data_IF_550777764126
#
_entry.id   IF_550777764126
#
_cell.length_a   1.000
_cell.length_b   1.000
_cell.length_c   1.000
_cell.angle_alpha   90.00
_cell.angle_beta   90.00
_cell.angle_gamma   90.00
#
_symmetry.space_group_name_H-M   'P 1'
#
loop_
_entity.id
_entity.type
_entity.pdbx_description
1 polymer ?
#
# COMPACT_ATOMS: atom_id res chain seq x y z
N UNK A 1 -16.04 17.13 -9.30
CA UNK A 1 -15.29 16.03 -9.26
C UNK A 1 -15.62 14.54 -7.90
N UNK A 2 -16.80 13.96 -7.58
CA UNK A 2 -17.25 13.98 -6.13
C UNK A 2 -16.54 12.79 -5.05
N UNK A 3 -16.23 13.36 -4.11
CA UNK A 3 -15.69 12.98 -3.31
C UNK A 3 -16.47 11.34 -3.11
N UNK A 4 -15.47 10.27 -2.69
CA UNK A 4 -15.89 8.93 -2.17
C UNK A 4 -16.14 8.90 -0.83
N UNK A 5 -17.73 9.43 -0.59
CA UNK A 5 -17.51 9.22 1.40
C UNK A 5 -17.52 7.54 1.34
N UNK A 6 -16.37 7.25 1.99
CA UNK A 6 -16.51 6.16 2.71
C UNK A 6 -16.99 5.70 3.59
N UNK A 7 -18.21 6.31 3.86
CA UNK A 7 -19.01 5.96 5.01
C UNK A 7 -20.28 5.48 4.65
N UNK A 8 -19.78 3.91 4.89
CA UNK A 8 -21.48 3.01 4.55
C UNK A 8 -21.34 2.08 3.83
N UNK A 9 -20.49 1.99 2.51
CA UNK A 9 -20.20 0.86 1.69
C UNK A 9 -19.12 -0.25 2.11
N UNK A 10 -19.68 -1.24 1.83
CA UNK A 10 -18.69 -2.33 2.46
C UNK A 10 -17.35 -2.30 0.98
N UNK A 11 -16.21 -2.34 2.19
CA UNK A 11 -15.15 -2.71 1.47
C UNK A 11 -14.91 -4.34 0.83
N UNK A 12 -14.84 -4.62 0.08
CA UNK A 12 -14.39 -5.90 -1.00
C UNK A 12 -12.93 -5.70 -1.15
N UNK A 13 -12.09 -6.89 -0.40
CA UNK A 13 -10.86 -7.02 -0.52
C UNK A 13 -10.66 -8.14 -1.58
N UNK A 14 -9.44 -8.82 -2.45
CA UNK A 14 -9.28 -9.75 -3.48
C UNK A 14 -7.98 -9.71 -3.48
N UNK A 15 -7.43 -11.00 -2.72
CA UNK A 15 -5.95 -11.63 -3.13
C UNK A 15 -5.79 -11.18 -4.31
N UNK A 16 -4.25 -11.09 -4.96
CA UNK A 16 -3.84 -10.96 -6.26
C UNK A 16 -2.62 -11.70 -6.56
N UNK A 17 -3.00 -12.55 -7.96
CA UNK A 17 -1.61 -13.06 -8.27
C UNK A 17 -0.68 -11.75 -8.90
N UNK A 18 -0.20 -12.45 -10.27
CA UNK A 18 0.77 -11.73 -10.93
C UNK A 18 -0.16 -11.01 -11.83
N UNK A 19 0.07 -9.53 -11.81
CA UNK A 19 -0.65 -8.71 -12.55
C UNK A 19 0.60 -8.35 -14.02
N UNK A 20 0.49 -8.47 -14.99
CA UNK A 20 1.00 -8.20 -16.36
C UNK A 20 1.07 -7.00 -16.94
N UNK A 21 1.44 -6.26 -17.47
CA UNK A 21 1.86 -5.07 -17.90
C UNK A 21 0.86 -5.41 -19.83
N UNK A 22 -0.11 -4.36 -19.82
CA UNK A 22 -0.96 -4.62 -20.86
C UNK A 22 -0.24 -4.99 -22.00
N UNK A 23 1.24 -4.36 -22.39
CA UNK A 23 2.11 -4.46 -23.84
C UNK A 23 2.99 -5.19 -23.97
N UNK A 24 4.25 -5.19 -22.10
CA UNK A 24 5.25 -5.55 -21.89
C UNK A 24 5.24 -6.91 -21.52
N UNK A 25 5.43 -7.77 -22.78
CA UNK A 25 5.36 -8.86 -21.41
C UNK A 25 6.08 -9.37 -20.14
N UNK A 26 7.56 -9.06 -20.45
CA UNK A 26 8.25 -9.09 -19.35
C UNK A 26 8.03 -8.11 -18.35
N UNK A 27 7.01 -7.35 -18.36
CA UNK A 27 7.14 -6.07 -17.47
C UNK A 27 5.68 -7.03 -16.22
N UNK A 28 5.76 -7.44 -14.91
CA UNK A 28 4.88 -8.11 -13.71
C UNK A 28 4.78 -7.62 -12.55
N UNK A 29 4.13 -7.32 -11.62
CA UNK A 29 4.25 -7.22 -10.45
C UNK A 29 3.03 -7.66 -9.88
N UNK A 30 3.41 -8.09 -8.54
CA UNK A 30 2.43 -8.45 -7.77
C UNK A 30 1.99 -7.71 -6.39
N UNK A 31 0.98 -7.24 -6.60
CA UNK A 31 0.16 -6.91 -5.42
C UNK A 31 -0.22 -7.75 -4.57
N UNK A 32 -0.06 -7.08 -2.58
CA UNK A 32 -1.13 -8.39 -2.11
C UNK A 32 -2.52 -8.44 -2.29
N UNK A 33 -2.95 -7.49 -2.88
CA UNK A 33 -4.06 -7.05 -3.03
C UNK A 33 -5.37 -6.37 -4.28
N UNK A 34 -6.43 -6.49 -3.96
CA UNK A 34 -7.31 -5.04 -4.12
C UNK A 34 -8.22 -5.24 -3.44
N UNK A 35 -8.25 -3.67 -2.88
CA UNK A 35 -9.44 -3.14 -2.50
C UNK A 35 -10.82 -2.63 -3.07
N UNK A 36 -11.94 -2.70 -2.85
CA UNK A 36 -12.77 -2.26 -4.06
C UNK A 36 -14.17 -1.88 -2.79
N UNK A 37 -14.01 -0.53 -3.49
CA UNK A 37 -15.93 0.09 -3.11
C UNK A 37 -16.79 -0.24 -4.08
N UNK A 38 -18.06 0.04 -3.98
CA UNK A 38 -19.04 0.23 -5.32
C UNK A 38 -18.05 1.05 -6.16
N UNK A 39 -17.51 2.43 -6.08
CA UNK A 39 -16.87 3.42 -6.82
C UNK A 39 -15.94 3.20 -6.98
N UNK A 40 -14.74 3.02 -6.75
CA UNK A 40 -13.22 2.13 -7.21
C UNK A 40 -12.69 1.07 -6.83
N UNK A 41 -11.51 0.79 -7.21
CA UNK A 41 -10.94 -0.09 -6.69
C UNK A 41 -10.01 0.27 -6.47
N UNK A 42 -8.27 -0.14 -5.65
CA UNK A 42 -7.38 0.48 -5.45
C UNK A 42 -6.59 -1.11 -5.08
N UNK A 43 -5.25 -0.83 -6.20
CA UNK A 43 -4.24 -1.92 -5.38
C UNK A 43 -4.06 -1.46 -4.07
N UNK A 44 -3.40 -2.81 -3.64
CA UNK A 44 -3.03 -2.77 -1.92
C UNK A 44 -1.56 -3.27 -1.92
N UNK A 45 -0.40 -2.93 -0.95
CA UNK A 45 0.71 -3.67 -0.50
C UNK A 45 0.89 -3.73 1.21
N UNK A 46 1.06 -5.13 1.27
CA UNK A 46 1.17 -5.01 2.56
C UNK A 46 2.79 -5.28 3.11
N UNK A 47 3.27 -4.46 4.03
CA UNK A 47 4.90 -4.47 4.67
C UNK A 47 4.32 -5.57 6.00
N UNK A 48 5.35 -6.75 6.30
CA UNK A 48 4.89 -7.06 8.17
C UNK A 48 6.29 -6.93 8.45
N UNK A 49 6.98 -5.46 8.58
CA UNK A 49 8.37 -5.58 9.31
C UNK A 49 8.93 -6.76 10.54
N UNK A 50 9.39 -7.83 10.40
CA UNK A 50 9.62 -8.50 11.09
C UNK A 50 10.58 -8.40 12.34
N UNK A 51 11.35 -7.85 12.14
CA UNK A 51 11.93 -6.78 13.01
C UNK A 51 11.20 -6.03 13.96
N UNK A 52 10.23 -5.59 13.76
CA UNK A 52 9.09 -4.46 14.45
C UNK A 52 7.92 -5.15 14.91
N UNK A 53 7.47 -6.54 14.31
CA UNK A 53 6.21 -7.32 14.49
C UNK A 53 5.85 -7.53 16.23
N UNK A 54 6.86 -7.49 17.19
CA UNK A 54 6.27 -6.94 18.66
C UNK A 54 6.12 -5.82 19.10
N UNK A 55 5.67 -4.81 18.37
CA UNK A 55 5.53 -3.82 18.54
C UNK A 55 4.63 -2.67 18.05
N UNK A 56 3.56 -2.02 18.02
CA UNK A 56 2.47 -0.92 18.16
C UNK A 56 3.22 -0.24 16.73
N UNK A 57 2.54 0.14 15.85
CA UNK A 57 3.06 1.08 14.58
C UNK A 57 3.56 2.34 15.26
N UNK A 58 2.89 2.79 16.74
CA UNK A 58 3.24 4.39 17.04
C UNK A 58 4.51 4.48 17.61
N UNK A 59 4.70 3.05 18.23
CA UNK A 59 6.03 3.01 18.61
C UNK A 59 7.24 2.75 17.89
N UNK A 60 6.64 1.95 16.89
CA UNK A 60 7.82 1.71 15.44
C UNK A 60 8.22 2.71 14.90
N UNK A 61 7.50 3.56 14.55
CA UNK A 61 7.69 5.15 14.40
C UNK A 61 8.54 6.32 14.93
N UNK A 62 8.20 6.09 16.25
CA UNK A 62 8.38 6.80 17.36
C UNK A 62 10.02 6.56 17.48
N UNK A 63 10.32 4.80 17.50
CA UNK A 63 11.91 4.94 17.60
C UNK A 63 12.12 4.67 16.24
N UNK A 64 11.73 5.06 15.34
CA UNK A 64 12.43 5.03 13.72
C UNK A 64 12.55 3.48 13.50
N UNK A 65 12.21 2.44 13.93
CA UNK A 65 12.34 1.49 13.39
C UNK A 65 12.08 1.32 11.85
N UNK A 66 11.46 2.14 11.30
CA UNK A 66 10.52 1.73 9.60
C UNK A 66 11.70 2.85 8.74
N UNK A 67 12.99 2.61 8.17
CA UNK A 67 13.57 3.85 7.56
C UNK A 67 12.72 4.20 6.06
N UNK A 68 11.67 3.43 5.91
CA UNK A 68 10.63 3.51 4.79
C UNK A 68 9.18 4.79 4.79
N UNK A 69 9.80 5.53 5.99
CA UNK A 69 8.14 6.00 6.38
C UNK A 69 9.41 7.69 6.86
N UNK A 70 8.80 8.38 6.42
CA UNK A 70 8.76 9.94 6.60
C UNK A 70 7.87 9.99 7.86
N UNK A 71 8.38 10.53 9.24
CA UNK A 71 7.64 10.18 10.25
C UNK A 71 6.48 11.60 10.35
N UNK A 72 7.04 12.79 9.46
CA UNK A 72 6.33 13.69 10.15
C UNK A 72 5.04 13.94 9.39
N UNK A 73 5.01 12.86 7.88
CA UNK A 73 3.92 12.74 7.28
C UNK A 73 2.66 11.63 7.11
N UNK A 74 3.28 10.62 7.35
CA UNK A 74 3.05 9.37 7.37
C UNK A 74 3.15 9.00 5.66
N UNK A 75 4.49 8.95 5.10
CA UNK A 75 4.48 8.99 3.80
C UNK A 75 5.37 7.90 3.42
N UNK A 76 5.70 7.32 2.65
CA UNK A 76 6.78 6.69 2.08
C UNK A 76 7.62 7.33 1.68
N UNK A 77 8.91 7.21 1.84
CA UNK A 77 10.18 7.74 1.27
C UNK A 77 9.99 7.68 0.09
N UNK A 78 10.46 8.51 -0.91
CA UNK A 78 10.77 8.42 -2.46
C UNK A 78 12.12 7.43 -2.83
N UNK A 79 12.61 7.67 -1.86
CA UNK A 79 14.20 7.58 -2.11
C UNK A 79 14.34 5.58 -1.86
N UNK A 80 13.52 5.31 -0.87
CA UNK A 80 13.83 4.11 -0.62
C UNK A 80 12.99 2.78 -1.15
N UNK A 81 13.62 1.70 -1.68
CA UNK A 81 13.06 0.76 -2.79
C UNK A 81 11.58 0.49 -3.14
N UNK A 82 10.67 0.28 -1.68
CA UNK A 82 9.30 0.26 -1.22
C UNK A 82 8.43 1.28 -2.45
N UNK A 83 8.86 2.70 -2.32
CA UNK A 83 8.11 3.60 -3.12
C UNK A 83 8.48 3.47 -4.40
N UNK A 84 9.41 2.73 -5.38
CA UNK A 84 9.73 2.36 -6.66
C UNK A 84 8.55 0.89 -7.30
N UNK A 85 8.67 0.63 -5.62
CA UNK A 85 7.87 -0.99 -6.03
C UNK A 85 6.10 -0.49 -6.24
N UNK A 86 5.64 0.75 -5.16
CA UNK A 86 4.73 1.06 -5.53
C UNK A 86 4.06 2.12 -6.80
N UNK A 87 5.09 2.50 -7.39
CA UNK A 87 4.89 3.08 -7.94
C UNK A 87 5.03 2.60 -9.48
N UNK A 88 5.79 1.12 -9.27
CA UNK A 88 5.66 0.03 -10.13
C UNK A 88 4.50 -0.74 -10.56
N UNK A 89 3.89 -1.03 -9.31
CA UNK A 89 2.51 -1.93 -9.11
C UNK A 89 1.43 -0.65 -9.90
N UNK A 90 1.43 0.59 -9.46
CA UNK A 90 0.12 1.61 -9.53
C UNK A 90 0.29 1.90 -11.25
N UNK A 91 1.36 1.79 -11.91
CA UNK A 91 1.50 1.87 -13.36
C UNK A 91 1.15 0.59 -14.12
N UNK A 92 1.45 -0.95 -13.51
CA UNK A 92 0.95 -1.84 -13.86
C UNK A 92 -0.35 -2.06 -13.75
N UNK A 93 -1.52 -1.59 -12.66
CA UNK A 93 -2.72 -1.47 -12.72
C UNK A 93 -3.51 -0.30 -12.77
N UNK A 94 -3.16 0.58 -13.70
CA UNK A 94 -3.03 2.01 -14.22
C UNK A 94 -4.13 2.51 -13.11
N UNK A 95 -3.36 2.85 -11.72
CA UNK A 95 -4.09 3.04 -10.57
C UNK A 95 -3.27 4.90 -10.17
N UNK A 96 -4.36 5.62 -9.80
CA UNK A 96 -3.74 6.85 -9.21
C UNK A 96 -3.20 6.43 -7.60
N UNK A 97 -4.00 5.81 -6.82
CA UNK A 97 -3.10 5.43 -5.76
C UNK A 97 -3.41 4.08 -5.45
N UNK A 98 -2.32 3.71 -4.09
CA UNK A 98 -2.06 2.74 -3.95
C UNK A 98 -2.39 2.64 -2.16
N UNK A 99 -3.03 1.68 -1.49
CA UNK A 99 -3.06 1.78 -0.38
C UNK A 99 -1.66 0.82 0.05
N UNK A 100 -1.02 1.14 1.00
CA UNK A 100 0.22 1.00 1.41
C UNK A 100 0.34 0.61 3.21
N UNK A 101 0.34 -0.73 3.41
CA UNK A 101 -0.08 -0.76 4.58
C UNK A 101 1.20 -1.79 5.21
N UNK A 102 1.16 -0.89 6.78
CA UNK A 102 1.96 -1.64 7.58
C UNK A 102 1.64 -2.40 8.55
N UNK A 103 1.61 -3.80 8.51
CA UNK A 103 1.32 -4.42 9.33
C UNK A 103 2.72 -5.04 10.93
N UNK A 104 2.09 -4.36 12.17
CA UNK A 104 3.02 -5.05 13.01
C UNK A 104 2.41 -5.73 13.85
N UNK A 105 2.51 -5.54 15.66
CA UNK A 105 1.53 -6.37 16.65
C UNK A 105 0.17 -4.99 16.41
N UNK A 106 -0.08 -4.34 15.99
CA UNK A 106 -1.57 -3.21 15.59
C UNK A 106 -1.22 -2.68 13.52
N UNK A 107 -2.37 -2.65 12.90
CA UNK A 107 -2.21 -2.14 12.01
C UNK A 107 -2.05 -0.72 11.45
N UNK A 108 -1.09 -0.21 10.67
CA UNK A 108 -1.31 1.42 9.97
C UNK A 108 -1.48 1.58 8.94
N UNK A 109 -2.49 2.51 8.50
CA UNK A 109 -2.76 2.79 7.22
C UNK A 109 -1.65 3.94 6.54
N UNK A 110 -0.78 3.20 5.67
CA UNK A 110 -0.09 4.33 5.12
C UNK A 110 -0.42 4.96 3.43
N UNK A 111 -0.71 6.52 3.14
CA UNK A 111 -1.21 7.01 2.17
C UNK A 111 0.06 7.16 1.12
N UNK A 112 -0.06 6.97 0.21
CA UNK A 112 0.74 7.09 -1.01
C UNK A 112 0.25 7.13 -2.27
#
# INVERSE_FOLDING_TARGET
>A
MGQCEIYGDPLVFRSSGIVRHPTIGYIRGSPDGFVSCKCKTYPMEIKCPYHARDMSINEVVECGKLKFINKEHNLLICEHDYFAHVQGIMGLTNANNLHFIVWTTNFGIIYC
#
